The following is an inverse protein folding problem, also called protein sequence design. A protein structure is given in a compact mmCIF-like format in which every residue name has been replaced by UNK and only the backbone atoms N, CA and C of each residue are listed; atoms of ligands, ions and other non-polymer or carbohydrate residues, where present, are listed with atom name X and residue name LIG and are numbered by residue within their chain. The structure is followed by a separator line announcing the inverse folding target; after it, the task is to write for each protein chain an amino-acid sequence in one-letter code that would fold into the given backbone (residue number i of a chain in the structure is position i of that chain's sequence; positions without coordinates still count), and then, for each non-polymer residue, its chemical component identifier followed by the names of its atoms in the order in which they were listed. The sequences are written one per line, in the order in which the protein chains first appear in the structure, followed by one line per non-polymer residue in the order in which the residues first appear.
data_IF_921886763179
#
_entry.id   IF_921886763179
#
_cell.length_a   1.000
_cell.length_b   1.000
_cell.length_c   1.000
_cell.angle_alpha   90.00
_cell.angle_beta   90.00
_cell.angle_gamma   90.00
#
_symmetry.space_group_name_H-M   'P 1'
#
loop_
_entity.id
_entity.type
_entity.pdbx_description
1 polymer ?
#
# COMPACT_ATOMS: atom_id res chain seq x y z
N UNK A 1 13.76 21.43 -40.96
CA UNK A 1 12.72 20.46 -40.12
C UNK A 1 12.69 19.71 -39.59
N UNK A 2 13.61 18.82 -38.41
CA UNK A 2 13.10 17.54 -37.71
C UNK A 2 11.71 16.99 -37.41
N UNK A 3 11.25 15.74 -38.30
CA UNK A 3 9.99 15.66 -38.02
C UNK A 3 10.25 14.46 -36.45
N UNK A 4 10.13 15.06 -35.45
CA UNK A 4 9.39 14.53 -34.08
C UNK A 4 8.86 12.88 -34.24
N UNK A 5 9.47 12.20 -34.50
CA UNK A 5 8.81 11.06 -34.56
C UNK A 5 8.13 11.05 -33.78
N UNK A 6 6.63 11.06 -33.66
CA UNK A 6 5.55 10.43 -32.43
C UNK A 6 5.29 9.02 -32.47
N UNK A 7 5.59 9.15 -30.89
CA UNK A 7 6.25 7.49 -30.78
C UNK A 7 4.60 6.57 -30.59
N UNK A 8 3.96 6.64 -31.82
CA UNK A 8 2.37 6.40 -31.63
C UNK A 8 2.07 5.40 -31.07
N UNK A 9 2.85 4.64 -31.03
CA UNK A 9 2.87 3.42 -30.30
C UNK A 9 1.89 3.01 -28.40
N UNK A 10 2.26 4.36 -28.28
CA UNK A 10 1.96 4.20 -26.48
C UNK A 10 0.41 5.37 -26.76
N UNK A 11 -0.17 5.35 -28.00
CA UNK A 11 -1.99 6.17 -28.05
C UNK A 11 -2.56 5.30 -28.39
N UNK A 12 -1.88 4.00 -28.11
CA UNK A 12 -3.20 3.07 -28.79
C UNK A 12 -3.50 2.58 -27.12
N UNK A 13 -4.69 1.31 -27.25
CA UNK A 13 -4.59 0.60 -25.98
C UNK A 13 -3.69 -0.35 -25.10
N UNK A 14 -2.87 -0.47 -24.02
CA UNK A 14 -1.99 -0.97 -24.07
C UNK A 14 -2.47 -2.00 -22.90
N UNK A 15 -1.50 -2.57 -22.29
CA UNK A 15 -1.24 -3.80 -21.10
C UNK A 15 -2.29 -2.63 -20.33
N UNK A 16 -3.47 -3.52 -19.62
CA UNK A 16 -3.97 -2.79 -18.29
C UNK A 16 -3.27 -2.96 -17.07
N UNK A 17 -2.17 -3.64 -16.91
CA UNK A 17 -1.10 -4.10 -15.88
C UNK A 17 -0.41 -2.62 -15.88
N UNK A 18 -0.02 -1.80 -17.39
CA UNK A 18 1.15 -0.84 -17.78
C UNK A 18 1.79 -1.51 -18.72
N UNK A 19 2.97 -0.55 -19.04
CA UNK A 19 3.58 -0.62 -20.29
C UNK A 19 5.11 -1.33 -19.60
N UNK A 20 5.33 -2.53 -20.33
CA UNK A 20 6.26 -3.66 -20.02
C UNK A 20 7.59 -2.93 -19.49
N UNK A 21 7.96 -2.35 -20.28
CA UNK A 21 9.41 -2.13 -20.07
C UNK A 21 9.24 -1.04 -18.86
N UNK A 22 8.71 0.08 -18.06
CA UNK A 22 8.17 0.31 -17.27
C UNK A 22 8.23 -0.59 -15.86
N UNK A 23 7.67 -1.55 -16.02
CA UNK A 23 7.25 -2.87 -15.12
C UNK A 23 8.68 -3.65 -15.10
N UNK A 24 9.72 -3.72 -15.83
CA UNK A 24 10.41 -4.65 -15.94
C UNK A 24 11.82 -3.74 -15.21
N UNK A 25 11.78 -2.08 -15.38
CA UNK A 25 12.85 -1.48 -14.66
C UNK A 25 12.24 -1.34 -13.68
N UNK A 26 11.03 -1.23 -13.09
CA UNK A 26 10.78 -1.52 -11.56
C UNK A 26 10.80 -2.81 -10.98
N UNK A 27 10.55 -3.19 -11.40
CA UNK A 27 11.03 -5.33 -11.04
C UNK A 27 12.73 -5.15 -10.30
N UNK A 28 13.40 -5.13 -11.63
CA UNK A 28 14.97 -4.66 -11.30
C UNK A 28 15.52 -3.72 -10.01
N UNK A 29 14.61 -2.21 -10.23
CA UNK A 29 15.07 -1.31 -8.97
C UNK A 29 14.28 -2.16 -7.67
N UNK A 30 13.17 -2.47 -7.77
CA UNK A 30 12.78 -3.23 -6.25
C UNK A 30 13.69 -4.44 -5.82
N UNK A 31 14.03 -4.79 -6.57
CA UNK A 31 14.85 -5.71 -6.06
C UNK A 31 16.50 -5.77 -5.61
N UNK A 32 16.89 -4.24 -6.33
CA UNK A 32 18.50 -3.82 -6.15
C UNK A 32 18.12 -3.16 -4.73
N UNK A 33 17.09 -1.81 -4.21
CA UNK A 33 17.06 -1.20 -3.31
C UNK A 33 16.32 -1.68 -2.16
N UNK A 34 15.26 -2.86 -2.17
CA UNK A 34 14.67 -3.25 -1.43
C UNK A 34 14.65 -4.71 -1.32
N UNK A 35 15.51 -5.47 -1.81
CA UNK A 35 15.32 -7.00 -2.09
C UNK A 35 14.02 -7.63 -2.28
N UNK A 36 13.13 -7.00 -3.00
CA UNK A 36 11.89 -7.22 -3.28
C UNK A 36 12.07 -7.76 -4.44
N UNK A 37 11.96 -9.32 -4.66
CA UNK A 37 12.38 -9.94 -5.74
C UNK A 37 11.22 -10.51 -6.55
N UNK A 38 10.88 -10.04 -7.78
CA UNK A 38 8.96 -10.00 -8.23
C UNK A 38 9.91 -10.40 -9.96
N UNK A 39 8.95 -10.36 -10.75
CA UNK A 39 8.72 -10.03 -12.08
C UNK A 39 7.69 -9.28 -12.46
N UNK A 40 8.21 -8.72 -14.17
CA UNK A 40 7.37 -7.39 -14.55
C UNK A 40 5.86 -8.27 -14.46
N UNK A 41 5.49 -9.68 -14.28
CA UNK A 41 4.07 -9.68 -13.93
C UNK A 41 3.26 -9.87 -13.01
N UNK A 42 4.47 -9.87 -11.99
CA UNK A 42 3.52 -9.68 -10.18
C UNK A 42 3.69 -7.77 -10.18
N UNK A 43 3.83 -7.02 -11.16
CA UNK A 43 3.86 -5.53 -11.36
C UNK A 43 2.36 -4.76 -12.16
N UNK A 44 1.53 -4.35 -10.97
CA UNK A 44 0.76 -3.60 -11.82
C UNK A 44 0.78 -2.04 -11.39
N UNK A 45 1.04 -1.46 -12.64
CA UNK A 45 0.88 0.45 -12.44
C UNK A 45 -0.30 0.89 -12.53
N UNK A 46 0.05 1.96 -11.34
CA UNK A 46 -1.45 2.30 -10.57
C UNK A 46 -1.08 4.03 -11.02
N UNK A 47 -2.16 4.68 -10.81
CA UNK A 47 -2.12 6.25 -11.26
C UNK A 47 -1.98 7.09 -9.41
N UNK A 48 -0.77 6.59 -8.94
CA UNK A 48 -0.57 6.73 -7.61
C UNK A 48 -1.03 5.80 -6.33
N UNK A 49 -0.64 6.21 -4.98
CA UNK A 49 -0.72 4.92 -4.45
C UNK A 49 -2.23 5.04 -3.97
N UNK A 50 -3.24 5.95 -3.68
CA UNK A 50 -4.24 5.96 -3.28
C UNK A 50 -5.08 4.96 -4.38
N UNK A 51 -5.00 4.95 -5.77
CA UNK A 51 -5.42 4.27 -6.61
C UNK A 51 -4.74 2.47 -6.21
N UNK A 52 -3.85 2.23 -5.81
CA UNK A 52 -3.16 0.76 -5.37
C UNK A 52 -4.28 0.53 -4.60
N UNK A 53 -4.31 1.65 -3.14
CA UNK A 53 -5.10 1.15 -1.65
C UNK A 53 -6.65 0.60 -1.91
N UNK A 54 -7.03 1.63 -3.33
CA UNK A 54 -8.17 1.00 -3.37
C UNK A 54 -8.11 -0.06 -4.57
N UNK A 55 -7.61 -0.39 -4.98
CA UNK A 55 -7.64 -1.74 -5.63
C UNK A 55 -7.00 -3.09 -4.69
N UNK A 56 -6.54 -2.63 -3.52
CA UNK A 56 -6.12 -3.46 -2.62
C UNK A 56 -7.68 -3.85 -1.58
N UNK A 57 -8.24 -2.62 -1.63
CA UNK A 57 -8.98 -2.56 -0.66
C UNK A 57 -10.64 -3.40 -1.35
N UNK A 58 -10.69 -3.00 -2.70
CA UNK A 58 -11.64 -4.12 -3.34
C UNK A 58 -11.51 -5.52 -3.41
N UNK A 59 -10.41 -5.80 -3.55
CA UNK A 59 -9.75 -7.34 -3.87
C UNK A 59 -10.06 -7.60 -2.29
N UNK A 60 -9.39 -7.25 -1.28
CA UNK A 60 -9.10 -8.02 -0.41
C UNK A 60 -9.87 -7.93 0.61
N UNK A 61 -10.84 -6.93 0.97
CA UNK A 61 -11.73 -6.74 1.87
C UNK A 61 -13.37 -7.29 1.63
N UNK A 62 -13.85 -7.84 2.80
CA UNK A 62 -15.04 -7.80 2.40
C UNK A 62 -16.22 -6.80 3.45
N UNK A 63 -17.46 -6.95 2.97
CA UNK A 63 -18.41 -6.54 4.23
C UNK A 63 -18.43 -7.30 5.60
N UNK A 64 -17.99 -6.37 6.79
CA UNK A 64 -17.50 -6.71 7.91
C UNK A 64 -16.43 -7.40 8.08
N UNK A 65 -15.07 -6.68 7.26
CA UNK A 65 -14.01 -7.76 7.99
C UNK A 65 -13.26 -5.75 8.53
N UNK A 66 -12.89 -6.73 9.48
CA UNK A 66 -11.73 -6.00 10.26
C UNK A 66 -10.55 -5.31 9.43
N UNK A 67 -10.10 -4.04 9.59
CA UNK A 67 -8.63 -3.66 9.37
C UNK A 67 -8.64 -2.56 10.29
N UNK A 68 -7.22 -2.99 10.99
CA UNK A 68 -6.59 -2.03 11.89
C UNK A 68 -5.85 -0.82 11.20
N UNK A 69 -6.31 0.10 11.63
CA UNK A 69 -5.37 1.32 11.06
C UNK A 69 -4.78 2.14 12.27
N UNK A 70 -3.73 2.96 12.01
CA UNK A 70 -2.99 4.21 13.30
C UNK A 70 -4.56 5.21 13.15
N UNK A 71 -4.08 5.57 14.80
CA UNK A 71 -5.03 6.73 15.53
C UNK A 71 -3.97 7.93 15.67
N UNK A 72 -3.40 9.34 15.01
CA UNK A 72 -4.37 9.30 13.74
C UNK A 72 -3.46 8.96 12.48
N UNK A 73 -3.99 8.41 11.39
CA UNK A 73 -3.68 7.96 10.44
C UNK A 73 -3.96 8.31 8.66
N UNK A 74 -3.74 8.30 7.64
CA UNK A 74 -3.83 8.61 6.33
C UNK A 74 -5.56 8.05 6.36
N UNK A 75 -6.31 9.28 6.16
CA UNK A 75 -7.79 9.69 6.54
C UNK A 75 -8.24 9.10 4.97
N UNK A 76 -7.61 9.09 3.87
CA UNK A 76 -8.23 8.42 2.57
C UNK A 76 -8.20 7.23 2.36
N UNK A 77 -6.96 6.96 2.99
CA UNK A 77 -6.62 5.34 2.90
C UNK A 77 -8.11 4.29 4.35
N UNK A 78 -8.19 5.31 5.36
CA UNK A 78 -9.19 4.66 6.41
C UNK A 78 -10.57 4.81 5.87
N UNK A 79 -11.10 5.56 5.16
CA UNK A 79 -12.23 5.99 4.20
C UNK A 79 -12.40 4.83 3.13
N UNK A 80 -11.20 4.40 2.38
CA UNK A 80 -11.35 3.63 1.45
C UNK A 80 -11.70 1.96 1.77
N UNK A 81 -10.81 1.86 2.54
CA UNK A 81 -11.51 0.91 3.57
C UNK A 81 -12.85 0.82 4.71
N UNK A 82 -13.21 1.87 4.80
CA UNK A 82 -14.62 1.57 5.42
C UNK A 82 -16.14 1.39 4.10
N UNK A 83 -15.19 2.11 2.98
CA UNK A 83 -16.09 2.02 1.57
C UNK A 83 -16.10 0.69 1.10
N UNK A 84 -15.19 -0.13 1.34
CA UNK A 84 -15.05 -1.47 1.25
C UNK A 84 -15.75 -2.33 2.00
N UNK A 85 -16.63 -1.40 3.13
CA UNK A 85 -17.10 -2.13 3.82
C UNK A 85 -16.36 -2.54 5.48
N UNK A 86 -15.28 -2.48 5.62
CA UNK A 86 -14.30 -2.88 6.51
C UNK A 86 -15.12 -2.14 7.96
N UNK A 87 -15.13 -2.91 9.32
CA UNK A 87 -15.15 -2.43 10.38
C UNK A 87 -13.54 -2.40 10.88
N UNK A 88 -13.38 -0.47 10.99
CA UNK A 88 -12.18 0.11 11.04
C UNK A 88 -11.85 0.00 13.06
N UNK A 89 -10.68 -0.97 13.18
CA UNK A 89 -10.03 -1.04 14.76
C UNK A 89 -8.89 0.39 14.14
N UNK A 90 -8.85 1.11 15.27
CA UNK A 90 -8.17 2.24 15.63
C UNK A 90 -6.62 1.86 16.80
N UNK A 91 -5.36 1.82 16.36
CA UNK A 91 -4.60 1.30 17.40
C UNK A 91 -3.43 2.82 17.21
N UNK A 92 -3.08 3.55 18.54
CA UNK A 92 -2.76 4.50 19.13
C UNK A 92 -0.89 4.34 18.24
N UNK A 93 -0.59 5.93 17.91
CA UNK A 93 0.93 5.98 16.99
C UNK A 93 1.33 6.30 17.90
N UNK A 94 2.35 6.12 18.56
CA UNK A 94 3.89 6.99 19.58
C UNK A 94 5.15 7.83 18.86
N UNK A 95 5.74 8.44 19.27
CA UNK A 95 6.85 8.56 18.77
C UNK A 95 7.78 7.53 17.42
N UNK A 96 7.64 6.35 18.32
CA UNK A 96 8.11 5.23 17.41
C UNK A 96 7.08 4.51 16.24
N UNK A 97 5.78 5.56 16.21
CA UNK A 97 4.63 4.74 15.05
C UNK A 97 3.70 3.88 15.91
N UNK A 98 3.51 2.69 14.83
CA UNK A 98 2.00 2.57 15.15
C UNK A 98 2.59 1.79 16.39
N UNK A 99 1.36 1.21 17.64
CA UNK A 99 2.02 0.63 18.93
C UNK A 99 1.71 -1.18 18.26
N UNK A 100 2.47 -1.50 18.04
CA UNK A 100 2.45 -3.20 17.87
C UNK A 100 2.04 -4.05 18.72
N UNK A 101 2.19 -3.64 20.40
CA UNK A 101 1.63 -4.95 21.45
C UNK A 101 0.24 -4.43 21.14
N UNK A 102 -0.82 -3.35 21.19
CA UNK A 102 -2.28 -3.08 20.57
C UNK A 102 -2.45 -3.40 19.28
N UNK A 103 -1.61 -3.93 18.02
CA UNK A 103 -2.12 -4.79 17.07
C UNK A 103 -2.88 -6.20 17.93
N UNK A 104 -1.27 -7.00 18.24
CA UNK A 104 -1.19 -8.15 18.54
C UNK A 104 -2.56 -8.29 19.44
N UNK A 105 -2.74 -7.65 20.69
CA UNK A 105 -4.10 -7.52 21.19
C UNK A 105 -5.36 -7.68 20.33
N UNK A 106 -5.07 -6.89 19.52
CA UNK A 106 -6.72 -7.13 18.70
C UNK A 106 -6.69 -7.98 17.69
N UNK A 107 -5.47 -8.09 17.55
CA UNK A 107 -5.22 -9.81 16.64
C UNK A 107 -5.75 -10.92 17.53
N UNK A 108 -5.39 -11.46 18.87
CA UNK A 108 -6.22 -12.46 19.82
C UNK A 108 -7.27 -12.14 20.32
N UNK A 109 -8.22 -11.47 19.62
CA UNK A 109 -9.56 -10.90 20.04
C UNK A 109 -10.54 -11.11 19.06
N UNK A 110 -10.12 -10.72 17.52
CA UNK A 110 -10.94 -10.68 16.36
C UNK A 110 -9.67 -11.24 15.19
N UNK A 111 -10.61 -11.48 14.57
CA UNK A 111 -10.01 -12.54 12.83
C UNK A 111 -9.75 -10.82 12.38
N UNK A 112 -8.47 -10.55 12.09
CA UNK A 112 -8.41 -9.18 11.28
C UNK A 112 -7.82 -9.70 9.91
N UNK A 113 -8.56 -8.84 8.76
CA UNK A 113 -8.39 -9.15 7.50
C UNK A 113 -6.79 -8.23 7.05
N UNK A 114 -6.69 -7.16 7.09
CA UNK A 114 -5.55 -6.59 7.25
C UNK A 114 -5.02 -5.42 8.30
N UNK A 115 -3.67 -5.30 7.94
CA UNK A 115 -2.86 -3.95 8.83
C UNK A 115 -2.78 -2.83 7.91
N UNK A 116 -3.38 -1.42 8.00
CA UNK A 116 -2.53 -0.63 7.19
C UNK A 116 -1.77 0.42 7.98
N UNK A 117 -0.73 0.11 7.70
CA UNK A 117 0.79 1.15 8.27
C UNK A 117 1.52 2.43 7.13
N UNK A 118 1.71 2.73 7.90
CA UNK A 118 3.13 4.04 6.75
C UNK A 118 4.31 3.95 7.12
N UNK A 119 5.45 3.29 7.51
CA UNK A 119 6.52 2.75 7.62
C UNK A 119 7.29 4.15 8.17
N UNK A 120 7.48 5.14 7.26
CA UNK A 120 8.35 5.84 7.02
C UNK A 120 7.71 6.84 6.94
N UNK A 121 7.70 8.42 7.58
CA UNK A 121 6.80 9.43 7.51
C UNK A 121 5.46 9.14 7.43
N UNK A 122 5.18 8.72 8.45
CA UNK A 122 3.83 8.59 8.83
C UNK A 122 2.96 9.74 9.27
N UNK A 123 2.03 9.72 8.37
CA UNK A 123 1.06 10.57 7.85
C UNK A 123 -0.38 11.11 8.86
N UNK A 124 -0.28 11.82 9.97
CA UNK A 124 0.12 13.07 9.89
C UNK A 124 1.57 13.06 10.75
N UNK A 125 1.81 12.36 11.65
CA UNK A 125 2.92 12.55 12.96
C UNK A 125 4.23 12.53 12.32
N UNK A 126 4.21 12.39 10.83
CA UNK A 126 5.84 12.68 10.35
C UNK A 126 7.12 11.04 10.65
N UNK A 127 6.46 10.73 11.89
CA UNK A 127 7.38 9.20 12.94
C UNK A 127 7.52 8.35 11.88
N UNK A 128 8.79 7.69 12.31
CA UNK A 128 9.18 6.13 11.45
C UNK A 128 9.14 5.24 12.36
N UNK A 129 8.24 4.06 11.91
CA UNK A 129 8.62 2.97 12.56
C UNK A 129 9.43 2.17 12.37
N UNK A 130 10.22 1.86 13.67
CA UNK A 130 12.16 1.47 13.64
C UNK A 130 11.77 0.15 13.63
N UNK A 131 13.34 -0.51 12.98
CA UNK A 131 13.24 -1.56 11.93
C UNK A 131 13.00 -3.23 12.96
N UNK A 132 13.71 -2.41 14.86
CA UNK A 132 12.90 -3.50 15.72
C UNK A 132 11.73 -3.55 16.10
N UNK A 133 10.74 -2.75 16.03
CA UNK A 133 9.02 -2.49 16.13
C UNK A 133 8.87 -3.33 14.78
N UNK A 134 9.06 -3.18 13.30
CA UNK A 134 8.42 -4.09 12.23
C UNK A 134 8.86 -5.50 12.21
N UNK A 135 9.86 -5.78 13.12
CA UNK A 135 9.87 -7.46 13.15
C UNK A 135 9.26 -8.10 14.23
N UNK A 136 8.30 -7.68 14.81
CA UNK A 136 7.40 -7.91 16.13
C UNK A 136 5.63 -7.74 14.95
N UNK A 137 6.06 -6.76 13.69
CA UNK A 137 4.91 -6.42 13.43
C UNK A 137 3.96 -8.06 12.87
#
# INVERSE_FOLDING_TARGET
MEKRATNRRYFHYGDPQGALVLRETWAQHLSETRGLSGTPDNLLLTRGAQMGIYLAAQLLIKKGDKVIVGDPSYITATRTFEQAGANILRVPVDESGIQVDAIEDLCKKHSIRAVYVILHHHQPTTVTLPLARRLNC
#
